data_IF_587700337240
#
_entry.id   IF_587700337240
#
_cell.length_a   1.000
_cell.length_b   1.000
_cell.length_c   1.000
_cell.angle_alpha   90.00
_cell.angle_beta   90.00
_cell.angle_gamma   90.00
#
_symmetry.space_group_name_H-M   'P 1'
#
loop_
_entity.id
_entity.type
_entity.pdbx_description
1 polymer ?
#
# COMPACT_ATOMS: atom_id res chain seq x y z
N UNK A 1 -2.49 -29.55 42.57
CA UNK A 1 -1.96 -30.21 41.92
C UNK A 1 -1.90 -31.52 42.53
N UNK A 2 -2.05 -32.79 41.75
CA UNK A 2 -2.14 -33.91 42.28
C UNK A 2 -0.53 -34.76 42.72
N UNK A 3 -0.45 -35.17 43.57
CA UNK A 3 0.53 -35.52 44.70
C UNK A 3 0.30 -36.76 44.55
N UNK A 4 1.52 -37.77 43.93
CA UNK A 4 1.54 -38.94 43.78
C UNK A 4 2.35 -39.57 45.31
N UNK A 5 1.19 -40.31 46.17
CA UNK A 5 1.25 -40.74 47.29
C UNK A 5 2.65 -42.06 47.46
N UNK A 6 2.35 -42.66 46.40
CA UNK A 6 2.87 -44.05 46.15
C UNK A 6 3.78 -44.35 45.03
N UNK A 7 4.88 -45.47 45.07
CA UNK A 7 5.56 -45.08 44.10
C UNK A 7 4.28 -45.91 42.56
N UNK A 8 4.51 -45.39 41.29
CA UNK A 8 3.60 -45.65 40.27
C UNK A 8 4.18 -44.89 38.61
N UNK A 9 3.61 -44.90 37.93
CA UNK A 9 3.86 -44.04 36.88
C UNK A 9 2.62 -43.20 36.56
N UNK A 10 3.13 -41.56 36.71
CA UNK A 10 2.15 -40.90 36.16
C UNK A 10 2.61 -40.65 34.67
N UNK A 11 1.62 -40.76 34.21
CA UNK A 11 1.65 -40.58 32.62
C UNK A 11 0.45 -39.33 32.29
N UNK A 12 0.94 -38.33 32.34
CA UNK A 12 0.50 -36.60 31.70
C UNK A 12 0.11 -36.83 30.20
N UNK A 13 -0.56 -36.88 29.49
CA UNK A 13 -0.85 -36.86 28.23
C UNK A 13 -0.90 -35.35 27.89
N UNK A 14 -0.32 -33.98 27.37
CA UNK A 14 0.30 -32.92 26.92
C UNK A 14 -0.11 -32.97 25.52
N UNK A 15 -1.31 -32.49 25.23
CA UNK A 15 -1.91 -32.50 23.69
C UNK A 15 -1.06 -31.29 23.49
N UNK A 16 0.05 -31.47 22.36
CA UNK A 16 0.13 -30.39 21.77
C UNK A 16 -0.08 -29.94 20.14
N UNK A 17 -1.37 -30.57 19.64
CA UNK A 17 -2.35 -30.31 18.67
C UNK A 17 -2.70 -28.99 18.59
N UNK A 18 -3.17 -28.39 20.01
CA UNK A 18 -3.59 -27.16 19.92
C UNK A 18 -2.64 -25.95 19.69
N UNK A 19 -1.02 -25.82 19.69
CA UNK A 19 -0.38 -24.95 19.47
C UNK A 19 0.00 -25.07 18.13
N UNK A 20 -1.40 -24.40 16.84
CA UNK A 20 -1.75 -23.90 16.09
C UNK A 20 -0.61 -22.34 16.51
N UNK A 21 0.99 -22.27 15.94
CA UNK A 21 1.11 -20.46 16.73
C UNK A 21 0.14 -19.85 15.34
N UNK A 22 -0.82 -19.21 15.80
CA UNK A 22 -1.86 -18.75 15.05
C UNK A 22 -0.97 -17.28 14.86
N UNK A 23 0.23 -16.98 13.63
CA UNK A 23 0.76 -16.43 12.66
C UNK A 23 0.10 -15.77 12.08
N UNK A 24 -1.00 -14.88 12.75
CA UNK A 24 -2.07 -14.01 12.01
C UNK A 24 -0.63 -13.01 10.89
N UNK A 25 -1.07 -13.25 9.66
CA UNK A 25 0.04 -12.40 8.64
C UNK A 25 -1.14 -11.52 8.87
N UNK A 26 -1.00 -10.54 9.53
CA UNK A 26 -1.49 -9.14 9.64
C UNK A 26 -1.01 -7.86 8.62
N UNK A 27 -0.24 -8.19 8.11
CA UNK A 27 0.51 -7.74 6.78
C UNK A 27 -0.16 -7.52 5.33
N UNK A 28 -0.81 -6.91 4.66
CA UNK A 28 -1.65 -7.48 3.48
C UNK A 28 -0.79 -6.55 2.59
N UNK A 29 -0.85 -7.16 0.77
CA UNK A 29 -0.41 -6.12 0.06
C UNK A 29 -1.42 -6.01 -0.98
N UNK A 30 -1.16 -5.17 -2.03
CA UNK A 30 -2.18 -4.66 -3.17
C UNK A 30 -1.43 -3.88 -3.94
N UNK A 31 -1.62 -4.45 -5.78
CA UNK A 31 -1.07 -3.55 -6.35
C UNK A 31 -2.00 -3.44 -7.09
N UNK A 32 -2.27 -2.21 -7.76
CA UNK A 32 -3.32 -1.87 -8.92
C UNK A 32 -3.20 -0.44 -9.14
N UNK A 33 -4.37 0.01 -10.34
CA UNK A 33 -4.78 1.15 -10.31
C UNK A 33 -5.05 1.63 -9.03
N UNK A 34 -4.94 3.36 -9.39
CA UNK A 34 -5.18 4.18 -8.58
C UNK A 34 -5.15 5.38 -9.53
N UNK A 35 -5.98 6.42 -8.61
CA UNK A 35 -6.57 7.95 -9.02
C UNK A 35 -5.26 8.73 -9.06
N UNK A 36 -4.58 8.49 -8.05
CA UNK A 36 -3.36 9.93 -7.40
C UNK A 36 -2.97 8.85 -6.58
N UNK A 37 -1.77 9.22 -6.20
CA UNK A 37 -0.69 8.70 -5.37
C UNK A 37 0.44 8.52 -6.43
N UNK A 38 1.85 7.95 -5.52
CA UNK A 38 3.14 7.78 -6.04
C UNK A 38 2.96 6.57 -6.53
N UNK A 39 4.27 6.32 -7.74
CA UNK A 39 4.16 5.19 -8.38
C UNK A 39 5.34 4.71 -8.44
N UNK A 40 5.17 3.58 -8.56
CA UNK A 40 6.46 2.22 -8.14
C UNK A 40 7.08 2.19 -7.01
N UNK A 41 5.93 2.57 -6.10
CA UNK A 41 6.46 2.81 -4.33
C UNK A 41 6.12 1.80 -3.56
N UNK A 42 5.76 1.23 -2.76
CA UNK A 42 5.51 0.91 -1.55
C UNK A 42 5.17 1.59 -0.60
N UNK A 43 3.90 2.25 -0.53
CA UNK A 43 3.04 2.67 0.87
C UNK A 43 2.37 2.17 1.59
N UNK A 44 3.01 2.69 2.93
CA UNK A 44 2.10 1.45 3.96
C UNK A 44 0.61 2.43 4.41
N UNK A 45 -0.28 1.57 4.68
CA UNK A 45 -1.65 2.40 4.75
C UNK A 45 -2.48 1.62 6.12
N UNK A 46 -2.70 2.39 6.65
CA UNK A 46 -3.35 2.13 8.49
C UNK A 46 -4.73 2.24 8.17
N UNK A 47 -5.42 3.09 7.50
CA UNK A 47 -6.92 3.09 7.37
C UNK A 47 -7.52 3.13 6.45
N UNK A 48 -8.55 3.11 6.08
CA UNK A 48 -9.67 3.60 4.53
C UNK A 48 -9.29 4.94 4.25
N UNK A 49 -9.45 6.05 5.56
CA UNK A 49 -9.09 7.26 5.11
C UNK A 49 -7.64 7.46 4.64
N UNK A 50 -6.90 6.95 4.99
CA UNK A 50 -5.32 7.18 4.56
C UNK A 50 -5.57 6.79 3.26
N UNK A 51 -6.10 5.43 2.61
CA UNK A 51 -6.54 4.64 1.72
C UNK A 51 -6.92 6.10 0.78
N UNK A 52 -7.63 6.67 0.96
CA UNK A 52 -8.56 7.57 0.02
C UNK A 52 -7.52 9.20 -0.01
N UNK A 53 -6.81 9.42 1.40
CA UNK A 53 -6.01 10.81 1.33
C UNK A 53 -4.70 10.38 0.34
N UNK A 54 -4.42 9.19 0.05
CA UNK A 54 -2.91 9.39 -0.51
C UNK A 54 -3.45 8.38 -2.00
N UNK A 55 -4.38 7.99 -2.39
CA UNK A 55 -5.13 7.39 -3.58
C UNK A 55 -6.09 7.43 -4.34
N UNK A 56 -6.64 8.41 -3.79
CA UNK A 56 -7.81 8.76 -3.89
C UNK A 56 -9.24 8.18 -3.67
N UNK A 57 -10.34 8.79 -3.95
CA UNK A 57 -11.93 7.67 -4.00
C UNK A 57 -11.69 6.93 -4.91
N UNK A 58 -12.37 6.03 -4.81
CA UNK A 58 -12.79 4.78 -5.97
C UNK A 58 -13.64 5.65 -7.29
N UNK A 59 -13.24 5.66 -8.31
CA UNK A 59 -13.69 5.46 -9.66
C UNK A 59 -14.46 3.92 -10.31
N UNK A 60 -15.20 4.29 -11.54
CA UNK A 60 -15.52 3.08 -12.09
C UNK A 60 -13.86 2.23 -13.35
N UNK A 61 -12.85 2.77 -12.67
CA UNK A 61 -11.82 1.76 -13.19
C UNK A 61 -11.25 0.93 -12.34
N UNK A 62 -11.36 1.81 -11.16
CA UNK A 62 -10.40 1.55 -9.88
C UNK A 62 -11.28 0.86 -8.77
N UNK A 63 -12.31 0.63 -8.68
CA UNK A 63 -13.52 0.18 -7.88
C UNK A 63 -13.17 -1.16 -6.96
N UNK A 64 -12.80 -2.43 -7.96
CA UNK A 64 -12.20 -3.45 -7.44
C UNK A 64 -10.95 -3.89 -6.66
N UNK A 65 -10.29 -3.08 -6.82
CA UNK A 65 -9.10 -2.96 -6.41
C UNK A 65 -9.01 -1.93 -5.36
N UNK A 66 -9.82 -0.93 -4.99
CA UNK A 66 -10.13 -0.14 -3.86
C UNK A 66 -10.93 -0.72 -2.97
N UNK A 67 -11.83 -1.25 -3.20
CA UNK A 67 -13.25 -1.56 -2.13
C UNK A 67 -12.45 -3.06 -1.78
N UNK A 68 -11.44 -3.81 -2.18
CA UNK A 68 -10.65 -4.96 -1.99
C UNK A 68 -9.54 -4.49 -0.89
N UNK A 69 -8.59 -3.49 -1.23
CA UNK A 69 -7.99 -2.79 -0.26
C UNK A 69 -8.73 -2.50 0.87
N UNK A 70 -10.06 -1.97 0.88
CA UNK A 70 -10.66 -1.05 2.10
C UNK A 70 -11.77 -2.34 2.98
N UNK A 71 -12.23 -3.60 2.23
CA UNK A 71 -12.63 -4.58 3.10
C UNK A 71 -11.09 -5.36 3.71
N UNK A 72 -9.94 -5.44 3.54
CA UNK A 72 -9.01 -5.78 3.98
C UNK A 72 -8.48 -4.97 5.23
N UNK A 73 -8.54 -3.89 4.77
CA UNK A 73 -8.46 -2.73 6.34
C UNK A 73 -9.23 -2.51 7.33
N UNK A 74 -10.95 -3.43 7.22
CA UNK A 74 -11.80 -3.27 8.31
C UNK A 74 -10.59 -4.85 9.22
N UNK A 75 -10.24 -5.19 8.48
CA UNK A 75 -9.71 -6.44 9.80
C UNK A 75 -8.28 -6.63 10.15
N UNK A 76 -7.28 -5.34 9.44
CA UNK A 76 -5.84 -5.65 9.83
C UNK A 76 -5.51 -3.54 9.38
N UNK A 77 -4.54 -3.16 10.17
CA UNK A 77 -4.18 -1.66 9.72
C UNK A 77 -2.89 -1.64 9.38
N UNK A 78 -2.24 -2.57 8.67
CA UNK A 78 -0.96 -3.05 8.13
C UNK A 78 -1.05 -3.45 6.64
N UNK A 79 -2.11 -2.44 5.60
CA UNK A 79 -1.78 -3.09 4.15
C UNK A 79 -0.83 -1.72 3.45
N UNK A 80 0.25 -2.54 2.85
CA UNK A 80 1.00 -1.97 1.50
C UNK A 80 0.46 -1.78 0.04
N UNK A 81 0.30 -0.72 -0.06
CA UNK A 81 0.07 -0.44 -1.67
C UNK A 81 1.02 -0.30 -2.76
N UNK A 82 0.67 -0.45 -3.63
CA UNK A 82 1.29 -0.11 -4.49
C UNK A 82 0.19 0.14 -6.15
N UNK A 83 1.00 1.74 -6.67
CA UNK A 83 0.15 2.09 -7.78
C UNK A 83 1.26 1.85 -9.00
N UNK A 84 0.15 0.81 -9.45
CA UNK A 84 0.66 0.22 -11.08
C UNK A 84 0.82 2.06 -12.00
N UNK A 85 1.82 2.02 -12.91
CA UNK A 85 1.19 2.95 -13.70
C UNK A 85 0.61 2.74 -15.33
N UNK A 86 -0.75 3.78 -15.24
CA UNK A 86 -0.71 3.16 -16.68
C UNK A 86 -0.07 3.83 -18.16
N UNK A 87 0.03 2.89 -19.02
CA UNK A 87 1.01 3.80 -20.47
C UNK A 87 0.06 5.11 -20.53
N UNK A 88 1.01 6.17 -20.54
CA UNK A 88 1.28 7.86 -20.90
C UNK A 88 0.40 8.45 -19.88
N UNK A 89 0.79 7.78 -18.40
CA UNK A 89 0.12 8.53 -17.48
C UNK A 89 1.84 9.62 -17.24
N UNK A 90 1.25 10.72 -17.50
CA UNK A 90 1.88 12.16 -17.04
C UNK A 90 1.03 13.18 -16.17
N UNK A 91 2.13 14.05 -15.33
CA UNK A 91 2.13 14.65 -14.43
C UNK A 91 1.38 15.94 -15.35
N UNK A 92 0.70 16.54 -14.51
CA UNK A 92 0.14 18.34 -15.09
C UNK A 92 1.46 19.24 -14.49
N UNK A 93 2.08 19.72 -15.41
CA UNK A 93 2.62 20.57 -15.59
C UNK A 93 2.30 22.24 -16.11
N UNK A 94 3.21 23.13 -15.62
CA UNK A 94 3.06 24.40 -16.60
C UNK A 94 3.42 24.77 -17.78
N UNK A 95 4.25 23.59 -17.80
CA UNK A 95 4.74 23.59 -19.58
C UNK A 95 3.81 22.64 -20.60
N UNK A 96 2.98 21.88 -19.91
CA UNK A 96 2.28 20.51 -20.70
C UNK A 96 3.39 19.67 -21.32
N UNK A 97 4.28 19.71 -20.89
CA UNK A 97 5.61 18.66 -21.76
C UNK A 97 5.74 17.54 -21.16
N UNK A 98 4.83 16.79 -21.18
CA UNK A 98 4.15 15.61 -21.00
C UNK A 98 5.12 14.75 -20.24
N UNK A 99 5.81 15.24 -19.30
CA UNK A 99 7.07 14.58 -18.40
C UNK A 99 5.97 13.40 -17.25
N UNK A 100 6.67 12.35 -16.90
CA UNK A 100 5.88 11.69 -16.23
C UNK A 100 7.13 11.77 -15.01
N UNK A 101 6.80 12.10 -13.62
CA UNK A 101 7.51 11.97 -12.35
C UNK A 101 6.77 10.90 -11.36
N UNK A 102 7.19 9.84 -11.20
CA UNK A 102 6.78 8.64 -10.34
C UNK A 102 6.95 9.19 -8.95
N UNK A 103 7.76 9.34 -8.80
CA UNK A 103 7.83 9.36 -6.73
C UNK A 103 8.99 10.64 -6.76
N UNK A 104 9.17 11.02 -5.38
CA UNK A 104 10.04 11.94 -4.94
C UNK A 104 11.21 11.44 -5.12
N UNK A 105 12.00 10.00 -5.19
CA UNK A 105 13.07 9.55 -5.53
C UNK A 105 13.10 9.63 -6.65
N UNK A 106 12.76 9.21 -7.74
CA UNK A 106 12.32 9.64 -9.02
C UNK A 106 12.55 11.08 -9.69
N UNK A 107 12.09 12.13 -8.99
CA UNK A 107 11.91 13.69 -9.01
C UNK A 107 13.29 14.07 -8.67
N UNK A 108 14.00 13.13 -7.57
CA UNK A 108 15.48 13.80 -6.81
C UNK A 108 16.76 13.41 -7.70
N UNK A 109 16.16 12.45 -8.26
CA UNK A 109 17.35 11.33 -8.90
C UNK A 109 17.56 11.86 -10.28
N UNK A 110 16.32 12.41 -10.94
CA UNK A 110 16.49 12.96 -12.90
C UNK A 110 15.77 14.51 -12.59
N UNK A 111 15.40 14.98 -12.00
CA UNK A 111 15.11 16.46 -12.34
C UNK A 111 15.81 17.76 -11.18
N UNK A 112 16.25 17.54 -9.98
CA UNK A 112 16.55 18.17 -9.19
C UNK A 112 17.27 18.94 -9.34
N UNK A 113 18.03 18.49 -10.34
CA UNK A 113 19.08 19.51 -10.81
C UNK A 113 18.93 20.59 -11.86
N UNK A 114 17.98 20.73 -12.10
CA UNK A 114 17.21 21.45 -12.95
C UNK A 114 17.42 20.98 -14.73
N UNK A 115 17.72 19.39 -14.61
CA UNK A 115 17.97 18.87 -16.12
C UNK A 115 15.94 18.63 -16.67
N UNK A 116 15.76 19.19 -17.74
CA UNK A 116 14.44 18.42 -18.35
C UNK A 116 13.61 19.56 -18.24
N UNK A 117 12.83 19.69 -18.66
CA UNK A 117 11.85 21.01 -18.43
C UNK A 117 10.33 20.50 -17.76
N UNK A 118 10.35 20.98 -16.29
CA UNK A 118 9.45 20.36 -15.40
C UNK A 118 8.55 21.79 -15.57
N UNK A 119 9.17 22.98 -16.21
CA UNK A 119 8.32 23.89 -15.76
C UNK A 119 8.46 24.61 -14.46
N UNK A 120 8.05 25.83 -14.11
CA UNK A 120 8.35 26.64 -12.59
C UNK A 120 7.34 25.30 -11.36
N UNK A 121 6.56 25.15 -12.02
CA UNK A 121 5.30 24.13 -11.28
C UNK A 121 5.06 22.35 -11.83
N UNK A 122 5.06 21.66 -11.18
CA UNK A 122 4.54 20.14 -11.43
C UNK A 122 4.07 19.63 -10.34
N UNK A 123 2.60 18.93 -10.83
CA UNK A 123 1.72 18.25 -9.93
C UNK A 123 2.59 17.10 -9.07
N UNK A 124 3.05 16.88 -7.88
CA UNK A 124 3.39 15.63 -7.56
C UNK A 124 3.55 14.23 -7.52
N UNK A 125 1.96 14.05 -8.04
CA UNK A 125 2.01 12.84 -8.89
C UNK A 125 1.41 12.61 -9.95
N UNK A 126 1.60 11.86 -10.40
CA UNK A 126 0.75 11.40 -11.94
C UNK A 126 -0.32 10.77 -12.27
N UNK A 127 -1.05 11.77 -13.14
CA UNK A 127 -2.45 11.97 -12.98
C UNK A 127 -3.18 12.53 -13.60
N UNK A 128 -4.89 12.48 -13.95
CA UNK A 128 -5.89 13.47 -14.39
C UNK A 128 -6.13 14.67 -13.74
N UNK A 129 -5.76 14.27 -11.71
CA UNK A 129 -6.33 14.58 -10.92
C UNK A 129 -5.48 16.34 -10.53
N UNK A 130 -4.13 16.45 -11.30
CA UNK A 130 -3.33 17.55 -11.51
C UNK A 130 -3.63 17.99 -12.12
N UNK A 131 -5.27 18.63 -13.09
CA UNK A 131 -5.42 19.55 -13.93
C UNK A 131 -6.98 19.98 -13.81
N UNK A 132 -6.96 19.97 -12.41
CA UNK A 132 -8.62 20.35 -11.80
C UNK A 132 -8.35 21.57 -10.90
#
# INVERSE_FOLDING_TARGET
MAFQVSPGVLVQERDLTRIIPAVSTSIGAVAGEFRKGPLDEIVSISSENDLVDTFGEPDSNNFEVFFSAANFLQYSNSLRVVRAAQTNLVNATTTGCGLQIKNTTHYQDNYADGSGVVGTFAARTAGAHGNT
#
